data_IF_880654277730
#
_entry.id   IF_880654277730
#
_cell.length_a   1.000
_cell.length_b   1.000
_cell.length_c   1.000
_cell.angle_alpha   90.00
_cell.angle_beta   90.00
_cell.angle_gamma   90.00
#
_symmetry.space_group_name_H-M   'P 1'
#
loop_
_entity.id
_entity.type
_entity.pdbx_description
1 polymer ?
#
# COMPACT_ATOMS: atom_id res chain seq x y z
N UNK A 1 -41.23 -6.40 -6.34
CA UNK A 1 -40.52 -5.19 -7.26
C UNK A 1 -39.87 -4.68 -6.57
N UNK A 2 -39.92 -4.20 -5.36
CA UNK A 2 -38.76 -3.62 -4.25
C UNK A 2 -37.68 -4.47 -3.82
N UNK A 3 -37.55 -5.59 -3.91
CA UNK A 3 -36.93 -6.40 -3.37
C UNK A 3 -35.79 -7.09 -4.29
N UNK A 4 -36.83 -7.42 -5.54
CA UNK A 4 -36.11 -7.57 -6.69
C UNK A 4 -34.82 -6.41 -7.41
N UNK A 5 -35.42 -5.22 -6.88
CA UNK A 5 -34.69 -4.12 -7.92
C UNK A 5 -33.59 -4.46 -6.59
N UNK A 6 -33.47 -4.79 -5.27
CA UNK A 6 -32.36 -4.34 -4.92
C UNK A 6 -31.32 -5.92 -4.77
N UNK A 7 -32.32 -6.95 -5.09
CA UNK A 7 -31.31 -7.90 -5.44
C UNK A 7 -30.28 -7.76 -6.54
N UNK A 8 -30.83 -6.93 -7.61
CA UNK A 8 -30.14 -6.54 -9.13
C UNK A 8 -29.13 -5.82 -8.50
N UNK A 9 -29.51 -4.61 -7.78
CA UNK A 9 -28.29 -3.81 -7.32
C UNK A 9 -27.31 -4.65 -6.36
N UNK A 10 -27.50 -5.59 -5.44
CA UNK A 10 -26.46 -6.38 -4.86
C UNK A 10 -26.00 -7.08 -5.76
N UNK A 11 -26.22 -7.89 -6.54
CA UNK A 11 -25.77 -8.53 -7.87
C UNK A 11 -24.77 -7.35 -8.62
N UNK A 12 -24.98 -6.67 -8.74
CA UNK A 12 -24.27 -5.54 -9.71
C UNK A 12 -22.97 -5.26 -8.60
N UNK A 13 -23.68 -4.89 -7.45
CA UNK A 13 -22.44 -4.38 -6.47
C UNK A 13 -21.42 -6.00 -6.24
N UNK A 14 -22.22 -6.86 -5.95
CA UNK A 14 -20.74 -8.12 -6.21
C UNK A 14 -20.26 -7.98 -7.31
N UNK A 15 -20.63 -8.14 -8.30
CA UNK A 15 -19.73 -7.95 -9.83
C UNK A 15 -18.83 -6.89 -9.76
N UNK A 16 -19.03 -5.60 -9.03
CA UNK A 16 -18.06 -4.54 -9.28
C UNK A 16 -17.14 -4.87 -8.65
N UNK A 17 -17.21 -5.93 -6.90
CA UNK A 17 -16.85 -5.61 -5.86
C UNK A 17 -15.03 -6.74 -6.20
N UNK A 18 -14.13 -5.45 -6.70
CA UNK A 18 -13.00 -5.38 -6.76
C UNK A 18 -11.79 -6.19 -5.96
N UNK A 19 -12.64 -6.23 -4.50
CA UNK A 19 -12.15 -6.60 -3.61
C UNK A 19 -12.79 -7.39 -1.81
N UNK A 20 -12.22 -7.87 -1.05
CA UNK A 20 -13.14 -8.60 -0.29
C UNK A 20 -13.62 -8.20 0.38
N UNK A 21 -15.49 -7.90 0.41
CA UNK A 21 -16.38 -6.91 0.67
C UNK A 21 -17.59 -7.38 1.22
N UNK A 22 -17.85 -6.65 2.59
CA UNK A 22 -19.00 -7.39 3.26
C UNK A 22 -20.12 -7.06 2.74
N UNK A 23 -21.34 -7.66 2.57
CA UNK A 23 -22.86 -6.87 1.96
C UNK A 23 -23.50 -7.32 3.08
N UNK A 24 -24.29 -6.79 3.37
CA UNK A 24 -25.87 -6.83 4.73
C UNK A 24 -26.90 -7.14 3.25
N UNK A 25 -27.69 -8.53 4.13
CA UNK A 25 -29.20 -9.21 3.74
C UNK A 25 -29.91 -8.57 4.26
N UNK A 26 -30.28 -7.95 5.19
CA UNK A 26 -31.27 -7.17 5.95
C UNK A 26 -32.19 -6.75 5.33
N UNK A 27 -31.87 -6.46 4.22
CA UNK A 27 -33.05 -5.68 3.02
C UNK A 27 -33.43 -7.16 2.23
N UNK A 28 -32.91 -8.21 1.92
CA UNK A 28 -33.22 -8.97 0.85
C UNK A 28 -33.04 -10.70 1.68
N UNK A 29 -34.42 -10.94 2.03
CA UNK A 29 -34.56 -11.92 2.60
C UNK A 29 -35.72 -13.39 1.94
N UNK A 30 -36.54 -12.59 0.91
CA UNK A 30 -36.93 -13.79 -0.19
C UNK A 30 -35.75 -14.38 -1.02
N UNK A 31 -36.38 -15.89 -0.89
CA UNK A 31 -36.00 -16.93 -1.78
C UNK A 31 -35.74 -16.57 -3.03
N UNK A 32 -37.06 -15.97 -3.74
CA UNK A 32 -36.74 -15.33 -5.37
C UNK A 32 -35.71 -14.35 -6.04
N UNK A 33 -35.40 -13.31 -4.56
CA UNK A 33 -34.97 -12.01 -4.75
C UNK A 33 -33.30 -12.84 -4.61
N UNK A 34 -33.30 -13.41 -3.75
CA UNK A 34 -32.08 -14.28 -3.73
C UNK A 34 -30.84 -15.25 -4.49
N UNK A 35 -32.13 -16.03 -5.08
CA UNK A 35 -31.98 -17.15 -6.27
C UNK A 35 -31.53 -15.87 -7.44
N UNK A 36 -31.89 -14.88 -7.60
CA UNK A 36 -31.52 -13.60 -8.78
C UNK A 36 -30.27 -13.18 -8.22
N UNK A 37 -29.91 -12.49 -7.26
CA UNK A 37 -28.84 -12.21 -6.65
C UNK A 37 -27.80 -13.17 -7.43
N UNK A 38 -28.19 -14.95 -6.68
CA UNK A 38 -26.98 -15.70 -6.90
C UNK A 38 -26.58 -15.67 -8.40
N UNK A 39 -27.63 -16.00 -9.23
CA UNK A 39 -27.19 -16.20 -10.76
C UNK A 39 -26.97 -15.03 -11.41
N UNK A 40 -27.36 -14.06 -11.45
CA UNK A 40 -26.70 -12.42 -11.67
C UNK A 40 -25.73 -12.09 -11.05
N UNK A 41 -25.10 -12.43 -9.99
CA UNK A 41 -23.99 -12.53 -9.07
C UNK A 41 -23.00 -13.24 -9.43
N UNK A 42 -22.81 -14.36 -9.46
CA UNK A 42 -22.29 -15.85 -9.15
C UNK A 42 -22.22 -16.94 -10.91
N UNK A 43 -23.98 -16.80 -11.06
CA UNK A 43 -23.73 -17.76 -12.54
C UNK A 43 -22.67 -17.71 -13.31
N UNK A 44 -21.99 -16.76 -13.49
CA UNK A 44 -20.45 -16.83 -14.30
C UNK A 44 -19.52 -16.36 -13.56
N UNK A 45 -18.45 -16.98 -13.75
CA UNK A 45 -17.21 -16.04 -13.44
C UNK A 45 -16.91 -15.09 -13.55
N UNK A 46 -16.07 -13.92 -12.26
CA UNK A 46 -16.12 -12.98 -11.98
C UNK A 46 -14.85 -12.06 -12.57
N UNK A 47 -14.74 -11.65 -13.53
CA UNK A 47 -13.87 -10.73 -14.36
C UNK A 47 -12.61 -10.30 -13.37
N UNK A 48 -12.17 -10.85 -12.28
CA UNK A 48 -11.32 -10.65 -11.23
C UNK A 48 -10.19 -11.71 -11.66
N UNK A 49 -8.90 -11.23 -11.43
CA UNK A 49 -7.68 -11.48 -11.50
C UNK A 49 -6.87 -12.50 -10.50
N UNK A 50 -7.20 -12.10 -9.28
CA UNK A 50 -7.03 -12.40 -7.90
C UNK A 50 -8.05 -13.08 -6.93
N UNK A 51 -8.09 -13.87 -5.86
CA UNK A 51 -9.02 -14.33 -5.13
C UNK A 51 -9.32 -13.55 -4.06
N UNK A 52 -10.85 -12.95 -4.17
CA UNK A 52 -11.36 -12.40 -2.85
C UNK A 52 -12.19 -13.07 -2.35
N UNK A 53 -12.61 -12.30 -0.83
CA UNK A 53 -13.86 -12.96 -0.25
C UNK A 53 -14.69 -12.03 -0.24
N UNK A 54 -15.79 -12.74 -0.95
CA UNK A 54 -17.59 -11.32 -0.31
C UNK A 54 -18.04 -12.39 0.80
N UNK A 55 -18.33 -11.49 1.55
CA UNK A 55 -19.12 -12.08 3.19
C UNK A 55 -20.52 -11.55 3.00
N UNK A 56 -21.54 -12.36 2.98
CA UNK A 56 -23.02 -11.96 3.22
C UNK A 56 -23.37 -12.12 4.45
N UNK A 57 -23.54 -11.54 5.18
CA UNK A 57 -24.49 -10.67 6.35
C UNK A 57 -25.21 -11.37 6.64
N UNK A 58 -26.23 -13.05 7.06
CA UNK A 58 -27.13 -13.78 6.21
C UNK A 58 -27.79 -14.20 7.87
N UNK A 59 -27.57 -13.54 9.43
CA UNK A 59 -28.05 -13.71 10.51
C UNK A 59 -27.30 -12.58 11.52
N UNK A 60 -28.04 -12.49 12.93
CA UNK A 60 -27.42 -12.15 14.09
C UNK A 60 -27.62 -13.11 15.44
N UNK A 61 -26.73 -13.07 16.24
CA UNK A 61 -27.10 -13.43 17.61
C UNK A 61 -27.97 -13.04 18.34
N UNK A 62 -28.03 -12.90 19.49
CA UNK A 62 -29.23 -12.46 20.42
C UNK A 62 -29.45 -11.00 20.38
N UNK A 63 -28.53 -10.01 20.27
CA UNK A 63 -29.14 -8.77 19.87
C UNK A 63 -29.70 -8.19 18.62
N UNK A 64 -29.38 -8.83 17.55
CA UNK A 64 -29.43 -8.51 16.04
C UNK A 64 -30.28 -9.59 15.46
N UNK A 65 -30.60 -10.65 15.81
CA UNK A 65 -31.36 -11.65 15.50
C UNK A 65 -32.77 -11.37 14.65
N UNK A 66 -32.94 -10.76 14.86
CA UNK A 66 -34.40 -9.84 14.65
C UNK A 66 -34.35 -8.96 12.98
N UNK A 67 -33.20 -8.90 12.75
CA UNK A 67 -33.06 -8.17 11.47
C UNK A 67 -32.75 -8.78 10.01
N UNK A 68 -32.72 -9.95 10.22
CA UNK A 68 -32.61 -11.52 9.36
C UNK A 68 -33.56 -12.36 9.72
N UNK A 69 -33.59 -13.03 8.73
CA UNK A 69 -34.55 -13.94 8.49
C UNK A 69 -33.91 -15.37 9.19
N UNK A 70 -34.37 -16.17 10.06
CA UNK A 70 -33.81 -17.45 10.40
C UNK A 70 -33.38 -18.23 9.35
N UNK A 71 -33.90 -18.06 7.75
CA UNK A 71 -34.04 -19.09 7.08
C UNK A 71 -33.22 -18.91 5.73
N UNK A 72 -32.13 -17.57 5.66
CA UNK A 72 -31.42 -17.25 5.36
C UNK A 72 -30.38 -17.23 5.13
N UNK A 73 -29.60 -18.55 6.02
CA UNK A 73 -28.71 -18.90 5.61
C UNK A 73 -28.57 -20.29 4.76
N UNK A 74 -29.95 -20.98 5.13
CA UNK A 74 -30.23 -21.90 4.18
C UNK A 74 -30.40 -22.03 2.84
N UNK A 75 -31.26 -20.50 2.40
CA UNK A 75 -31.68 -19.92 0.95
C UNK A 75 -30.50 -19.55 0.52
N UNK A 76 -29.70 -18.69 0.59
CA UNK A 76 -28.47 -18.12 0.24
C UNK A 76 -27.65 -19.65 -0.20
N UNK A 77 -27.20 -20.42 0.80
CA UNK A 77 -26.62 -21.51 0.59
C UNK A 77 -27.19 -22.81 -0.36
N UNK A 78 -28.62 -23.18 -0.62
CA UNK A 78 -29.22 -23.81 -1.71
C UNK A 78 -28.86 -22.55 -2.98
N UNK A 79 -29.29 -21.83 -2.59
CA UNK A 79 -29.35 -21.27 -4.33
C UNK A 79 -27.37 -20.58 -4.72
N UNK A 80 -26.73 -21.05 -4.14
CA UNK A 80 -25.26 -21.20 -4.02
C UNK A 80 -24.86 -22.59 -4.85
N UNK A 81 -25.38 -23.52 -4.40
CA UNK A 81 -25.23 -24.73 -4.72
C UNK A 81 -26.03 -24.99 -6.04
N UNK A 82 -26.71 -24.07 -6.05
CA UNK A 82 -27.62 -24.33 -7.63
C UNK A 82 -26.77 -23.96 -8.95
N UNK A 83 -25.94 -23.08 -8.41
CA UNK A 83 -24.81 -22.22 -9.48
C UNK A 83 -23.48 -23.29 -9.44
N UNK A 84 -23.55 -24.23 -8.87
CA UNK A 84 -22.31 -25.23 -8.86
C UNK A 84 -21.20 -24.12 -7.77
N UNK A 85 -21.68 -23.87 -6.66
CA UNK A 85 -20.85 -23.39 -5.72
C UNK A 85 -20.83 -25.10 -4.50
N UNK A 86 -19.87 -25.35 -3.82
CA UNK A 86 -19.49 -26.61 -2.97
C UNK A 86 -19.50 -25.65 -1.39
N UNK A 87 -19.93 -25.95 -0.91
CA UNK A 87 -20.27 -25.89 0.71
C UNK A 87 -18.76 -26.59 1.41
N UNK A 88 -18.10 -25.49 1.74
CA UNK A 88 -16.60 -25.89 2.39
C UNK A 88 -16.02 -25.20 3.43
N UNK A 89 -16.06 -25.95 4.88
CA UNK A 89 -15.94 -25.16 6.06
C UNK A 89 -14.28 -24.73 6.18
N UNK A 90 -13.41 -25.51 5.62
CA UNK A 90 -11.90 -25.39 5.44
C UNK A 90 -11.78 -24.11 4.46
N UNK A 91 -12.80 -23.35 3.39
CA UNK A 91 -12.37 -22.56 2.57
C UNK A 91 -11.61 -21.27 2.59
N UNK A 92 -11.12 -20.80 1.91
CA UNK A 92 -10.31 -19.74 2.81
C UNK A 92 -9.74 -18.51 1.15
N UNK A 93 -8.95 -17.69 1.30
CA UNK A 93 -9.24 -16.56 0.47
C UNK A 93 -8.23 -17.01 -0.80
N UNK A 94 -8.00 -18.00 -1.18
CA UNK A 94 -6.81 -18.75 -2.25
C UNK A 94 -6.95 -19.44 -3.16
N UNK A 95 -6.41 -19.62 -4.14
CA UNK A 95 -6.93 -19.62 -5.73
C UNK A 95 -7.39 -21.21 -5.58
N UNK A 96 -7.38 -22.14 -4.92
CA UNK A 96 -7.73 -23.42 -4.34
C UNK A 96 -9.13 -23.32 -4.01
N UNK A 97 -9.48 -22.15 -3.64
CA UNK A 97 -10.96 -22.13 -3.06
C UNK A 97 -12.00 -21.66 -4.16
N UNK A 98 -11.73 -21.64 -5.56
CA UNK A 98 -12.90 -21.09 -5.76
C UNK A 98 -14.24 -21.52 -6.25
N UNK A 99 -15.11 -21.19 -6.60
CA UNK A 99 -16.62 -21.83 -6.53
C UNK A 99 -17.01 -22.73 -4.67
N UNK A 100 -16.02 -22.06 -3.69
CA UNK A 100 -16.59 -22.46 -2.12
C UNK A 100 -17.12 -21.55 -1.86
N UNK A 101 -17.70 -22.22 -0.63
CA UNK A 101 -18.35 -21.07 0.41
C UNK A 101 -18.62 -21.51 1.68
N UNK A 102 -18.57 -20.96 2.93
CA UNK A 102 -18.72 -21.54 3.97
C UNK A 102 -19.29 -20.26 4.82
N UNK A 103 -20.27 -20.98 5.87
CA UNK A 103 -20.76 -20.04 7.04
C UNK A 103 -19.88 -20.25 8.45
N UNK A 104 -19.96 -18.91 8.95
CA UNK A 104 -19.40 -18.49 9.98
C UNK A 104 -19.97 -17.90 10.91
N UNK A 105 -20.07 -18.38 12.03
CA UNK A 105 -20.58 -17.44 13.38
C UNK A 105 -19.45 -16.76 13.96
N UNK A 106 -19.26 -15.31 13.57
CA UNK A 106 -19.13 -14.66 14.53
C UNK A 106 -19.33 -14.17 15.69
N UNK A 107 -18.91 -14.66 16.98
CA UNK A 107 -19.67 -14.45 18.30
C UNK A 107 -18.94 -13.19 18.88
N UNK A 108 -17.77 -12.60 18.33
CA UNK A 108 -17.57 -11.23 18.80
C UNK A 108 -18.28 -10.56 18.33
N UNK A 109 -18.69 -9.93 16.81
CA UNK A 109 -19.61 -9.59 16.27
C UNK A 109 -21.31 -9.38 16.24
N UNK A 110 -21.23 -11.19 16.98
CA UNK A 110 -22.79 -11.41 17.18
C UNK A 110 -23.94 -11.36 15.49
N UNK A 111 -22.93 -11.60 15.09
CA UNK A 111 -22.94 -11.54 13.34
C UNK A 111 -22.78 -13.53 12.69
N UNK A 112 -23.60 -13.38 11.62
CA UNK A 112 -23.38 -14.90 10.86
C UNK A 112 -23.14 -14.46 9.38
N UNK A 113 -22.24 -15.02 8.89
CA UNK A 113 -21.95 -15.07 7.89
C UNK A 113 -21.59 -16.34 6.86
N UNK A 114 -22.15 -15.64 5.18
CA UNK A 114 -21.67 -16.80 4.37
C UNK A 114 -20.62 -15.85 3.23
N UNK A 115 -19.54 -16.67 3.54
CA UNK A 115 -18.27 -16.45 2.84
C UNK A 115 -18.30 -17.12 1.36
N UNK A 116 -18.22 -16.37 0.67
CA UNK A 116 -18.17 -17.13 -0.67
C UNK A 116 -17.20 -16.85 -1.27
N UNK A 117 -15.97 -17.42 -2.32
CA UNK A 117 -15.35 -17.51 -2.81
C UNK A 117 -15.69 -17.61 -4.85
N UNK A 118 -15.28 -16.53 -5.16
CA UNK A 118 -15.99 -16.34 -6.40
C UNK A 118 -15.08 -17.27 -7.19
N UNK A 119 -15.69 -18.22 -8.33
CA UNK A 119 -15.19 -18.33 -9.72
C UNK A 119 -14.76 -17.62 -10.37
N UNK A 120 -13.32 -17.41 -11.29
CA UNK A 120 -12.86 -16.08 -11.11
C UNK A 120 -12.10 -16.57 -12.95
N UNK A 121 -12.15 -15.58 -13.65
CA UNK A 121 -12.45 -15.33 -15.32
C UNK A 121 -11.30 -14.53 -15.43
N UNK A 122 -10.05 -14.53 -15.36
CA UNK A 122 -8.67 -13.62 -15.45
C UNK A 122 -8.54 -12.71 -16.72
N UNK A 123 -8.87 -13.93 -17.90
CA UNK A 123 -9.03 -13.48 -18.96
C UNK A 123 -10.01 -12.41 -19.48
N UNK A 124 -10.73 -12.09 -18.90
CA UNK A 124 -12.52 -11.27 -18.73
C UNK A 124 -12.03 -9.79 -17.71
N UNK A 125 -11.10 -10.00 -17.02
CA UNK A 125 -10.91 -8.62 -16.16
C UNK A 125 -10.47 -7.48 -16.96
N UNK A 126 -11.26 -6.64 -17.78
CA UNK A 126 -11.95 -5.55 -18.25
C UNK A 126 -10.76 -4.43 -17.54
N UNK A 127 -9.95 -3.69 -18.06
CA UNK A 127 -9.08 -2.58 -17.41
C UNK A 127 -9.87 -1.66 -16.57
N UNK A 128 -10.83 -1.99 -15.56
CA UNK A 128 -11.27 -1.34 -14.79
C UNK A 128 -11.37 -1.40 -13.31
N UNK A 129 -10.29 -0.60 -12.67
CA UNK A 129 -10.14 -1.16 -11.34
C UNK A 129 -8.55 -1.40 -11.14
N UNK A 130 -7.42 -0.60 -11.12
CA UNK A 130 -6.08 -0.79 -10.63
C UNK A 130 -5.87 -1.23 -9.13
N UNK A 131 -6.66 -2.40 -8.91
CA UNK A 131 -5.68 -3.09 -7.55
C UNK A 131 -4.47 -3.60 -8.07
N UNK A 132 -3.82 -2.85 -8.85
CA UNK A 132 -2.34 -3.91 -9.16
C UNK A 132 -2.53 -4.54 -8.23
N UNK A 133 -1.16 -5.78 -8.38
CA UNK A 133 -0.59 -7.23 -7.66
C UNK A 133 0.85 -6.48 -8.00
N UNK A 134 1.14 -4.60 -8.03
CA UNK A 134 2.24 -3.64 -8.13
C UNK A 134 2.92 -4.35 -7.23
N UNK A 135 3.83 -5.23 -7.73
CA UNK A 135 5.19 -4.92 -7.42
C UNK A 135 5.15 -3.52 -6.23
N UNK A 136 5.88 -3.22 -4.62
CA UNK A 136 5.60 -2.40 -3.79
C UNK A 136 7.07 -1.88 -4.54
N UNK A 137 6.93 -0.07 -4.14
CA UNK A 137 8.36 0.41 -5.06
C UNK A 137 9.73 -0.30 -4.74
N UNK A 138 9.43 -0.46 -3.27
CA UNK A 138 11.01 -1.82 -3.06
C UNK A 138 11.17 -2.84 -4.08
N UNK A 139 9.85 -3.43 -4.57
CA UNK A 139 9.96 -4.30 -5.52
C UNK A 139 10.23 -4.03 -6.38
N UNK A 140 9.66 -2.89 -7.07
CA UNK A 140 10.28 -2.27 -8.50
C UNK A 140 11.41 -2.13 -8.82
N UNK A 141 11.82 -1.13 -7.84
CA UNK A 141 13.40 -1.34 -7.76
C UNK A 141 14.75 -2.31 -7.73
N UNK A 142 14.17 -3.33 -6.93
CA UNK A 142 14.36 -4.58 -6.67
C UNK A 142 14.45 -5.12 -8.54
N UNK A 143 13.52 -5.51 -8.42
CA UNK A 143 13.34 -6.19 -9.91
C UNK A 143 13.40 -5.76 -11.53
N UNK A 144 13.31 -4.34 -11.74
CA UNK A 144 13.48 -3.21 -12.61
C UNK A 144 15.35 -3.73 -13.32
N UNK A 145 14.96 -3.43 -14.56
CA UNK A 145 16.57 -2.95 -15.34
C UNK A 145 17.16 -1.92 -14.76
N UNK A 146 18.42 -1.16 -14.98
CA UNK A 146 19.37 -0.03 -14.63
C UNK A 146 18.48 1.39 -15.22
N UNK A 147 18.52 0.90 -16.28
CA UNK A 147 18.03 2.07 -16.91
C UNK A 147 16.59 2.64 -16.66
N UNK A 148 15.45 1.49 -16.72
CA UNK A 148 14.28 1.71 -15.51
C UNK A 148 14.25 2.31 -14.17
N UNK A 149 15.38 1.90 -13.65
CA UNK A 149 15.74 2.04 -12.11
C UNK A 149 15.93 3.55 -11.78
N UNK A 150 16.75 3.83 -12.75
CA UNK A 150 17.42 5.03 -12.98
C UNK A 150 16.68 5.95 -13.18
N UNK A 151 15.27 5.33 -13.74
CA UNK A 151 13.78 6.72 -14.60
C UNK A 151 12.83 7.08 -13.36
N UNK A 152 12.41 5.90 -12.90
CA UNK A 152 11.79 5.81 -11.36
C UNK A 152 12.57 6.38 -10.17
N UNK A 153 13.65 6.40 -9.94
CA UNK A 153 14.17 7.22 -8.82
C UNK A 153 14.21 8.87 -9.05
N UNK A 154 14.73 9.17 -10.52
CA UNK A 154 14.10 10.64 -10.64
C UNK A 154 12.77 11.33 -10.98
N UNK A 155 11.59 10.23 -11.41
CA UNK A 155 10.23 10.84 -11.47
C UNK A 155 9.64 10.32 -10.36
N UNK A 156 10.20 9.53 -9.28
CA UNK A 156 9.25 8.74 -8.09
C UNK A 156 9.66 9.57 -6.45
N UNK A 157 11.07 9.40 -6.94
CA UNK A 157 11.82 9.90 -5.44
C UNK A 157 12.72 11.25 -5.35
N UNK A 158 11.90 12.41 -5.78
CA UNK A 158 12.82 13.61 -6.06
C UNK A 158 13.34 14.50 -4.81
N UNK A 159 13.13 14.00 -3.61
CA UNK A 159 13.98 14.29 -2.72
C UNK A 159 15.13 13.26 -2.13
N UNK A 160 16.22 14.10 -1.35
CA UNK A 160 17.43 13.22 -0.47
C UNK A 160 16.19 12.39 0.42
N UNK A 161 15.39 12.22 1.27
CA UNK A 161 15.06 11.46 2.07
C UNK A 161 14.42 10.48 1.62
N UNK A 162 13.53 10.38 0.38
CA UNK A 162 13.17 9.32 -0.37
C UNK A 162 13.67 8.72 -0.95
N UNK A 163 15.05 9.39 -2.12
CA UNK A 163 16.07 8.35 -1.99
C UNK A 163 16.96 7.70 -1.16
N UNK A 164 17.29 8.20 0.32
CA UNK A 164 17.80 7.72 1.00
C UNK A 164 16.80 6.24 1.74
N UNK A 165 15.40 6.47 1.45
CA UNK A 165 14.73 4.83 1.98
C UNK A 165 14.74 4.36 1.32
N UNK A 166 14.40 4.68 -0.53
CA UNK A 166 14.71 4.02 -1.55
C UNK A 166 16.50 3.18 -1.61
N UNK A 167 17.19 3.69 -0.79
CA UNK A 167 18.20 2.96 -0.62
C UNK A 167 18.18 2.22 0.54
N UNK A 168 17.59 2.38 1.40
CA UNK A 168 17.92 1.56 2.26
C UNK A 168 16.94 0.33 2.08
N UNK A 169 15.75 0.57 1.42
CA UNK A 169 14.95 -0.91 0.80
C UNK A 169 15.81 -1.47 -0.02
N UNK A 170 16.78 -1.49 -0.73
CA UNK A 170 17.78 -2.19 -1.51
C UNK A 170 18.30 -2.69 -0.58
N UNK A 171 19.41 -2.18 0.22
CA UNK A 171 20.00 -2.80 1.04
C UNK A 171 19.38 -3.55 1.92
N UNK A 172 18.02 -3.68 2.29
CA UNK A 172 17.26 -4.81 3.35
C UNK A 172 16.86 -5.89 2.36
N UNK A 173 17.14 -5.46 1.08
CA UNK A 173 16.53 -6.46 -0.33
C UNK A 173 17.96 -7.30 -0.14
N UNK A 174 19.09 -6.72 -0.89
CA UNK A 174 20.48 -7.22 -0.59
C UNK A 174 20.84 -7.95 0.97
N UNK A 175 20.45 -7.97 1.98
CA UNK A 175 20.18 -8.59 3.46
C UNK A 175 19.43 -9.75 3.28
N UNK A 176 18.71 -9.97 2.53
CA UNK A 176 17.71 -10.62 2.30
C UNK A 176 18.54 -11.83 1.88
N UNK A 177 18.65 -11.92 0.32
CA UNK A 177 19.42 -12.71 -0.55
C UNK A 177 20.63 -12.93 0.62
N UNK A 178 21.34 -12.45 1.43
CA UNK A 178 22.49 -13.12 2.05
C UNK A 178 22.10 -13.52 3.48
N UNK A 179 21.00 -13.63 3.65
CA UNK A 179 20.07 -14.65 4.78
C UNK A 179 19.78 -15.59 4.28
N UNK A 180 19.31 -15.49 2.86
CA UNK A 180 18.60 -16.96 2.14
C UNK A 180 20.12 -17.65 1.76
N UNK A 181 21.08 -17.12 1.16
CA UNK A 181 22.35 -18.03 0.93
C UNK A 181 23.07 -18.45 2.42
N UNK A 182 22.43 -17.66 3.36
CA UNK A 182 23.27 -18.78 4.36
C UNK A 182 22.26 -20.07 4.98
N UNK A 183 21.13 -19.69 4.42
CA UNK A 183 19.86 -21.29 5.00
C UNK A 183 20.60 -22.15 3.63
N UNK A 184 20.33 -21.59 2.60
CA UNK A 184 21.02 -23.01 1.58
C UNK A 184 22.45 -23.50 2.24
N UNK A 185 23.32 -22.36 2.68
CA UNK A 185 24.60 -22.89 2.88
C UNK A 185 24.55 -23.94 4.23
N UNK A 186 23.41 -23.69 5.01
CA UNK A 186 23.05 -24.29 5.88
C UNK A 186 22.57 -26.05 6.04
N UNK A 187 22.28 -26.29 4.22
CA UNK A 187 21.27 -26.87 4.16
C UNK A 187 19.59 -26.95 4.78
N UNK A 188 19.46 -25.45 5.22
CA UNK A 188 18.30 -25.44 4.92
C UNK A 188 17.26 -25.36 4.33
N UNK A 189 15.82 -25.68 3.74
CA UNK A 189 15.16 -25.58 2.88
C UNK A 189 14.50 -24.31 2.67
N UNK A 190 14.69 -23.59 1.49
CA UNK A 190 13.97 -22.69 1.40
C UNK A 190 12.22 -22.61 1.17
N UNK A 191 11.37 -22.17 1.64
CA UNK A 191 10.05 -21.38 1.05
C UNK A 191 10.13 -21.27 -0.66
N UNK A 192 8.85 -22.36 -0.90
CA UNK A 192 8.20 -21.88 -2.81
C UNK A 192 8.46 -20.45 -2.67
N UNK A 193 8.25 -19.28 -2.20
CA UNK A 193 8.04 -17.96 -1.95
C UNK A 193 9.26 -17.55 -2.04
N UNK A 194 10.40 -17.81 -1.38
CA UNK A 194 11.29 -17.15 -0.74
C UNK A 194 12.37 -18.02 -1.91
N UNK A 195 12.34 -19.53 -2.39
CA UNK A 195 13.32 -19.90 -3.75
C UNK A 195 12.80 -19.07 -4.72
N UNK A 196 11.33 -18.75 -5.22
CA UNK A 196 11.04 -18.10 -6.45
C UNK A 196 11.67 -16.85 -6.39
N UNK A 197 11.43 -15.80 -5.27
CA UNK A 197 11.76 -14.83 -4.96
C UNK A 197 13.59 -14.35 -5.33
N UNK A 198 14.32 -15.50 -5.05
CA UNK A 198 16.00 -15.55 -4.63
C UNK A 198 16.36 -15.74 -6.31
N UNK A 199 15.59 -16.54 -7.11
CA UNK A 199 15.90 -17.13 -8.23
C UNK A 199 15.73 -15.91 -9.45
N UNK A 200 14.60 -15.11 -8.87
CA UNK A 200 14.40 -13.87 -10.04
C UNK A 200 14.94 -12.70 -9.38
N UNK A 201 15.71 -12.48 -8.66
CA UNK A 201 16.68 -11.39 -7.81
C UNK A 201 17.68 -11.29 -8.83
N UNK A 202 18.22 -10.41 -9.59
CA UNK A 202 19.74 -10.12 -9.94
C UNK A 202 20.62 -9.49 -8.67
N UNK A 203 20.98 -10.13 -7.88
CA UNK A 203 21.99 -10.18 -6.94
C UNK A 203 23.42 -9.21 -7.38
N UNK A 204 23.75 -9.36 -8.37
CA UNK A 204 25.15 -8.50 -9.11
C UNK A 204 24.09 -6.93 -9.46
N UNK A 205 23.02 -6.94 -10.44
CA UNK A 205 22.12 -5.56 -10.86
C UNK A 205 22.28 -5.11 -9.47
N UNK A 206 21.42 -5.58 -8.01
CA UNK A 206 21.01 -4.93 -6.80
C UNK A 206 22.18 -4.68 -6.41
N UNK A 207 23.64 -5.19 -6.30
CA UNK A 207 24.95 -4.46 -6.05
C UNK A 207 25.16 -3.10 -7.01
N UNK A 208 25.13 -3.10 -8.08
CA UNK A 208 25.21 -2.21 -9.20
C UNK A 208 24.20 -0.99 -8.37
N UNK A 209 23.25 -1.19 -8.48
CA UNK A 209 21.78 0.15 -8.05
C UNK A 209 22.17 0.77 -6.87
N UNK A 210 22.46 -0.27 -5.79
CA UNK A 210 22.69 0.34 -4.66
C UNK A 210 23.55 1.03 -4.49
N UNK A 211 25.14 1.18 -5.18
CA UNK A 211 26.50 1.69 -5.68
C UNK A 211 26.12 3.11 -6.34
N UNK A 212 25.04 2.71 -6.84
CA UNK A 212 24.65 4.27 -7.80
C UNK A 212 24.24 5.14 -7.20
N UNK A 213 23.32 4.46 -6.47
CA UNK A 213 22.18 5.61 -5.62
C UNK A 213 22.40 6.09 -4.57
N UNK A 214 23.67 5.71 -3.58
CA UNK A 214 24.53 6.11 -3.07
C UNK A 214 25.49 7.17 -3.65
N UNK A 215 26.14 7.22 -4.47
CA UNK A 215 26.68 7.74 -5.01
C UNK A 215 25.83 9.34 -5.92
N UNK A 216 24.48 8.89 -6.27
CA UNK A 216 23.85 9.95 -6.24
C UNK A 216 23.39 10.71 -5.00
N UNK A 217 23.04 10.17 -3.48
CA UNK A 217 23.11 10.75 -2.81
C UNK A 217 24.13 11.68 -2.02
N UNK A 218 25.35 11.32 -2.62
CA UNK A 218 26.73 12.04 -2.03
C UNK A 218 26.57 13.39 -3.07
N UNK A 219 26.67 13.08 -4.32
CA UNK A 219 26.06 14.26 -5.22
C UNK A 219 24.93 14.77 -4.94
N UNK A 220 24.07 14.82 -4.26
CA UNK A 220 22.93 15.66 -3.64
C UNK A 220 23.68 16.55 -2.41
N UNK A 221 24.38 16.15 -1.77
CA UNK A 221 24.97 16.76 -0.77
C UNK A 221 25.74 17.48 -0.85
N UNK A 222 26.99 17.25 -2.07
CA UNK A 222 27.64 17.88 -2.81
C UNK A 222 27.01 19.58 -3.38
N UNK A 223 26.22 18.74 -4.22
CA UNK A 223 25.85 19.96 -4.58
C UNK A 223 24.14 20.78 -4.18
N UNK A 224 24.28 20.41 -2.77
CA UNK A 224 23.58 21.37 -1.94
C UNK A 224 21.91 21.07 -2.23
N UNK A 225 21.76 19.70 -2.92
CA UNK A 225 20.18 19.22 -3.58
C UNK A 225 19.72 18.96 -1.61
N UNK A 226 19.60 19.56 -0.93
CA UNK A 226 18.73 19.05 0.11
C UNK A 226 17.87 20.47 0.57
N UNK A 227 16.85 19.62 1.06
CA UNK A 227 15.50 20.44 2.02
C UNK A 227 15.99 21.00 3.53
N UNK A 228 15.65 22.10 4.01
CA UNK A 228 16.03 22.86 5.15
C UNK A 228 16.05 21.45 6.61
N UNK A 229 14.80 20.92 6.40
CA UNK A 229 14.94 19.22 7.33
C UNK A 229 15.88 18.13 6.84
N UNK A 230 15.87 18.11 5.51
CA UNK A 230 17.37 17.01 5.37
C UNK A 230 18.42 17.49 5.80
N UNK A 231 19.25 18.47 5.60
CA UNK A 231 20.48 19.45 5.74
C UNK A 231 20.34 19.34 7.21
N UNK A 232 19.54 19.66 8.15
CA UNK A 232 20.02 19.07 9.38
C UNK A 232 19.82 17.51 9.62
N UNK A 233 18.74 16.56 9.29
CA UNK A 233 19.42 15.43 9.41
C UNK A 233 20.78 15.04 8.86
N UNK A 234 21.10 15.49 7.50
CA UNK A 234 22.83 14.86 7.24
C UNK A 234 23.15 15.34 8.04
N UNK A 235 23.21 16.65 8.95
CA UNK A 235 24.56 17.20 9.56
C UNK A 235 24.68 16.51 10.97
N UNK A 236 23.47 16.31 11.62
CA UNK A 236 23.43 15.21 12.88
C UNK A 236 23.65 13.86 12.51
N UNK A 237 23.76 13.05 11.01
CA UNK A 237 24.32 12.07 11.19
C UNK A 237 26.06 11.99 10.65
N UNK A 238 26.25 12.94 10.49
CA UNK A 238 27.66 13.60 10.28
C UNK A 238 28.56 13.74 11.62
N UNK A 239 27.53 14.60 12.46
CA UNK A 239 27.83 14.87 13.82
C UNK A 239 28.02 13.44 14.13
N UNK A 240 26.91 12.37 14.81
CA UNK A 240 27.39 11.27 15.37
C UNK A 240 28.45 10.50 14.61
N UNK A 241 28.68 10.27 13.40
CA UNK A 241 30.03 9.51 12.65
C UNK A 241 31.07 10.32 13.19
N UNK A 242 31.07 11.94 13.46
CA UNK A 242 32.40 12.60 13.97
C UNK A 242 32.60 12.19 15.60
N UNK A 243 31.89 11.98 16.12
CA UNK A 243 32.24 11.30 17.58
C UNK A 243 32.01 9.89 17.35
N UNK A 244 32.52 9.11 17.09
CA UNK A 244 32.32 7.65 16.49
C UNK A 244 34.00 7.74 16.31
N UNK A 245 33.98 8.44 15.68
CA UNK A 245 35.76 8.57 14.69
C UNK A 245 36.19 9.17 15.68
N UNK A 246 35.96 10.51 16.72
CA UNK A 246 36.52 10.52 18.08
C UNK A 246 37.09 9.36 18.59
N UNK A 247 35.78 8.84 19.50
CA UNK A 247 36.13 7.31 20.06
C UNK A 247 37.00 6.52 19.89
N UNK A 248 37.17 6.28 18.52
CA UNK A 248 37.59 5.26 17.62
C UNK A 248 39.59 5.89 17.59
N UNK A 249 39.25 6.92 17.54
CA UNK A 249 41.01 8.02 17.55
C UNK A 249 41.30 7.47 19.07
N UNK A 250 40.87 8.21 19.83
CA UNK A 250 40.99 8.05 21.26
C UNK A 250 41.73 6.49 21.86
N UNK A 251 40.48 5.39 21.56
CA UNK A 251 41.29 4.37 21.34
C UNK A 251 42.77 3.37 20.44
N UNK A 252 42.52 4.68 19.05
CA UNK A 252 43.71 4.19 18.69
C UNK A 252 45.21 4.38 19.16
N UNK A 253 45.16 6.08 19.92
CA UNK A 253 45.66 6.17 20.66
C UNK A 253 46.20 5.89 22.02
N UNK A 254 45.58 5.17 22.48
CA UNK A 254 45.07 4.45 23.87
C UNK A 254 46.45 3.42 23.41
N UNK A 255 45.70 2.79 22.91
CA UNK A 255 46.71 1.84 22.06
C UNK A 255 47.59 1.76 21.24
N UNK A 256 48.75 2.90 21.01
CA UNK A 256 49.68 3.21 20.53
C UNK A 256 49.58 2.86 18.62
N UNK A 257 48.60 2.70 18.39
CA UNK A 257 48.72 2.52 17.21
C UNK A 257 48.77 3.66 15.98
N UNK A 258 49.79 4.17 15.88
CA UNK A 258 49.79 5.31 15.00
C UNK A 258 49.19 5.22 13.64
N UNK A 259 49.62 4.13 13.24
CA UNK A 259 49.03 3.94 11.42
C UNK A 259 47.47 4.39 11.32
N UNK A 260 46.62 3.82 13.02
CA UNK A 260 45.21 4.11 12.56
C UNK A 260 44.96 5.30 13.80
N UNK A 261 45.96 6.16 14.15
CA UNK A 261 45.67 7.54 14.19
C UNK A 261 45.78 8.44 13.15
N UNK A 262 46.64 8.72 12.24
CA UNK A 262 47.05 9.17 11.24
C UNK A 262 45.58 9.24 10.65
N UNK A 263 45.14 7.67 10.23
CA UNK A 263 44.03 7.28 9.27
C UNK A 263 43.13 8.10 9.68
N UNK A 264 42.31 7.74 10.88
CA UNK A 264 41.30 7.79 11.89
C UNK A 264 41.41 9.92 11.70
N UNK A 265 42.89 10.29 11.79
CA UNK A 265 42.75 12.31 12.48
C UNK A 265 42.23 12.82 10.77
N UNK A 266 42.56 12.09 10.00
CA UNK A 266 43.04 12.40 8.40
C UNK A 266 41.30 12.51 7.82
N UNK A 267 40.58 11.15 8.91
CA UNK A 267 39.16 11.30 7.71
C UNK A 267 37.99 11.79 8.69
N UNK A 268 38.74 12.12 10.03
CA UNK A 268 37.91 12.97 10.56
C UNK A 268 38.07 14.69 10.20
N UNK A 269 38.86 14.75 10.03
CA UNK A 269 39.07 16.23 9.38
C UNK A 269 38.68 16.79 8.37
N UNK A 270 38.69 15.38 7.34
CA UNK A 270 37.91 15.47 6.14
C UNK A 270 36.07 15.39 6.19
N UNK A 271 35.87 14.65 7.37
CA UNK A 271 33.93 14.86 7.60
C UNK A 271 33.95 16.62 8.08
N UNK A 272 34.35 16.79 8.86
CA UNK A 272 34.19 18.16 9.54
C UNK A 272 34.34 19.20 8.23
N UNK A 273 35.39 19.13 7.44
CA UNK A 273 35.14 19.84 6.27
C UNK A 273 34.00 20.56 5.20
N UNK A 274 33.54 18.92 5.11
CA UNK A 274 32.27 18.29 4.53
C UNK A 274 31.01 19.13 5.18
N UNK A 275 30.86 19.13 6.68
CA UNK A 275 30.32 19.53 7.49
C UNK A 275 30.08 20.86 7.59
N UNK A 276 31.14 21.92 7.24
CA UNK A 276 30.85 23.30 7.10
C UNK A 276 30.39 23.59 5.83
N UNK A 277 31.47 23.01 4.68
CA UNK A 277 30.40 23.21 3.19
C UNK A 277 29.43 22.83 3.53
N UNK A 278 28.40 22.04 4.12
CA UNK A 278 26.93 21.28 4.06
C UNK A 278 26.57 22.16 4.79
N UNK A 279 27.03 22.77 6.06
CA UNK A 279 26.40 24.20 6.51
C UNK A 279 25.59 24.99 5.57
N UNK A 280 26.79 25.48 5.04
CA UNK A 280 26.85 26.42 4.09
C UNK A 280 26.32 26.94 2.81
N UNK A 281 25.43 25.54 2.42
CA UNK A 281 24.86 25.13 1.23
C UNK A 281 23.23 25.71 1.30
N UNK A 282 22.95 26.43 0.15
CA UNK A 282 21.53 26.81 0.02
C UNK A 282 20.54 25.79 -0.18
N UNK A 283 19.44 25.50 0.99
CA UNK A 283 18.70 24.74 0.68
C UNK A 283 17.31 24.87 -0.23
N UNK A 284 17.20 23.91 -1.22
CA UNK A 284 15.81 23.44 -2.12
C UNK A 284 14.63 23.59 -1.52
N UNK A 285 13.84 23.99 -1.85
CA UNK A 285 12.10 23.90 -1.55
C UNK A 285 12.07 23.14 -2.51
N UNK A 286 11.02 21.97 -2.12
CA UNK A 286 10.61 20.86 -3.35
C UNK A 286 9.02 21.83 -3.34
N UNK A 287 8.40 22.19 -4.63
CA UNK A 287 7.09 21.97 -5.14
C UNK A 287 6.13 20.59 -5.15
N UNK A 288 5.14 20.10 -4.72
CA UNK A 288 4.58 19.21 -5.00
C UNK A 288 4.16 19.53 -6.16
N UNK A 289 3.87 18.35 -7.26
CA UNK A 289 3.40 18.50 -8.73
C UNK A 289 2.06 19.41 -8.79
N UNK A 290 1.07 19.13 -8.22
CA UNK A 290 -0.26 19.75 -8.63
C UNK A 290 -0.31 20.82 -7.07
N UNK A 291 0.69 21.49 -6.65
CA UNK A 291 0.30 22.51 -5.40
C UNK A 291 -0.47 23.55 -5.61
N UNK A 292 -0.64 23.78 -6.97
CA UNK A 292 -1.76 25.12 -7.27
C UNK A 292 -3.15 24.63 -7.06
N UNK A 293 -2.99 23.18 -7.48
CA UNK A 293 -4.40 22.95 -7.74
C UNK A 293 -4.99 22.05 -6.55
N UNK A 294 -4.43 21.59 -5.69
CA UNK A 294 -4.05 21.65 -4.20
C UNK A 294 -5.04 22.62 -3.29
N UNK A 295 -4.11 23.40 -3.58
CA UNK A 295 -4.42 24.70 -2.66
C UNK A 295 -5.61 25.31 -3.31
N UNK A 296 -6.33 25.37 -4.25
CA UNK A 296 -7.45 25.58 -5.33
C UNK A 296 -8.31 24.57 -4.23
N UNK A 297 -8.11 23.35 -4.52
CA UNK A 297 -9.35 22.52 -4.15
C UNK A 297 -9.57 22.72 -2.41
N UNK A 298 -8.33 22.62 -1.37
CA UNK A 298 -8.70 23.13 -0.23
C UNK A 298 -9.08 24.20 0.24
N UNK A 299 -8.91 25.37 -0.50
CA UNK A 299 -9.71 26.59 -0.38
C UNK A 299 -11.26 26.70 -0.88
N UNK A 300 -11.75 25.68 -1.91
CA UNK A 300 -12.66 25.40 -2.29
C UNK A 300 -13.62 24.54 -0.96
N UNK A 301 -13.18 23.59 -0.40
CA UNK A 301 -13.50 22.55 0.87
C UNK A 301 -13.35 23.65 1.96
N UNK A 302 -13.18 24.44 2.18
CA UNK A 302 -12.68 25.17 3.71
C UNK A 302 -14.54 26.30 3.56
N UNK A 303 -14.70 26.66 2.06
CA UNK A 303 -15.67 27.44 1.73
C UNK A 303 -16.82 26.48 1.81
N UNK A 304 -16.64 25.04 1.24
CA UNK A 304 -17.94 23.91 1.73
C UNK A 304 -18.24 23.98 3.22
N UNK A 305 -17.55 23.93 3.93
CA UNK A 305 -17.79 23.49 5.72
C UNK A 305 -17.95 24.53 5.74
N UNK A 306 -18.02 26.00 5.92
CA UNK A 306 -18.26 27.24 5.84
C UNK A 306 -19.38 27.40 5.79
N UNK A 307 -19.92 26.97 4.77
CA UNK A 307 -21.56 26.72 4.35
C UNK A 307 -22.47 25.91 4.74
N UNK A 308 -21.71 24.28 5.13
CA UNK A 308 -22.27 23.41 5.84
C UNK A 308 -22.94 23.80 7.45
N UNK A 309 -21.65 24.40 7.81
CA UNK A 309 -21.60 25.17 9.56
C UNK A 309 -22.77 25.73 9.55
N UNK A 310 -23.03 26.62 8.88
CA UNK A 310 -24.38 27.88 8.50
C UNK A 310 -25.54 27.54 9.10
N UNK A 311 -26.04 28.15 10.23
CA UNK A 311 -27.31 28.26 10.73
C UNK A 311 -28.33 28.71 9.64
N UNK A 312 -27.93 28.72 8.70
CA UNK A 312 -29.15 29.50 7.56
C UNK A 312 -29.47 28.65 6.66
N UNK A 313 -31.04 28.74 6.35
CA UNK A 313 -31.55 27.88 5.43
C UNK A 313 -31.00 28.03 3.88
N UNK A 314 -30.07 27.08 3.07
CA UNK A 314 -29.38 27.26 2.20
C UNK A 314 -30.81 26.83 1.11
N UNK A 315 -30.06 28.29 0.15
CA UNK A 315 -30.75 27.74 -1.23
C UNK A 315 -30.06 26.73 -2.14
N UNK A 316 -31.05 26.04 -2.81
CA UNK A 316 -30.98 25.03 -3.66
C UNK A 316 -29.58 24.95 -4.23
N UNK A 317 -29.11 25.84 -4.77
CA UNK A 317 -27.94 26.09 -5.50
C UNK A 317 -26.46 25.59 -4.37
N UNK A 318 -26.65 26.21 -3.32
CA UNK A 318 -25.97 25.98 -2.10
C UNK A 318 -25.65 24.73 -1.70
N UNK A 319 -26.73 23.85 -1.86
CA UNK A 319 -26.99 22.54 -1.42
C UNK A 319 -26.52 21.87 -2.42
N UNK A 320 -26.77 21.68 -3.81
CA UNK A 320 -26.31 21.37 -4.87
C UNK A 320 -24.51 21.70 -4.56
N UNK A 321 -23.60 22.59 -4.44
CA UNK A 321 -22.44 22.99 -3.94
C UNK A 321 -21.75 21.64 -3.26
N UNK A 322 -22.52 21.53 -1.88
CA UNK A 322 -22.23 20.73 -0.57
C UNK A 322 -22.63 19.04 -1.45
N UNK A 323 -22.99 18.77 -2.57
CA UNK A 323 -22.69 17.64 -2.94
C UNK A 323 -21.91 17.09 -3.54
N UNK A 324 -21.50 17.93 -3.30
CA UNK A 324 -19.62 17.89 -4.58
C UNK A 324 -18.68 18.00 -4.13
N UNK A 325 -18.67 17.70 -2.56
CA UNK A 325 -18.09 18.05 -1.27
C UNK A 325 -16.87 16.36 -1.67
N UNK A 326 -17.67 15.36 -1.59
CA UNK A 326 -16.73 14.00 -1.72
C UNK A 326 -16.07 13.88 -2.87
N UNK A 327 -16.63 14.14 -4.06
CA UNK A 327 -15.38 13.88 -4.91
C UNK A 327 -14.03 15.05 -5.20
N UNK A 328 -14.46 16.42 -4.08
CA UNK A 328 -13.56 16.99 -3.94
C UNK A 328 -12.55 16.68 -3.39
N UNK A 329 -12.99 16.04 -2.19
CA UNK A 329 -11.99 15.01 -1.22
C UNK A 329 -11.26 13.65 -1.74
N UNK A 330 -12.08 13.44 -2.73
CA UNK A 330 -11.60 12.26 -3.54
C UNK A 330 -10.07 12.84 -4.40
N UNK A 331 -10.74 13.63 -5.52
CA UNK A 331 -9.79 14.40 -6.02
C UNK A 331 -8.47 14.74 -5.12
N UNK A 332 -8.85 15.71 -4.05
CA UNK A 332 -7.80 16.35 -3.20
C UNK A 332 -6.85 14.95 -2.74
N UNK A 333 -7.55 14.38 -2.16
CA UNK A 333 -6.52 12.87 -1.62
C UNK A 333 -5.59 12.52 -2.97
N UNK A 334 -6.12 12.09 -4.43
CA UNK A 334 -5.41 11.38 -5.69
C UNK A 334 -4.49 12.98 -5.70
N UNK A 335 -4.67 13.78 -5.91
CA UNK A 335 -3.18 14.70 -5.98
C UNK A 335 -2.53 14.64 -5.34
N UNK A 336 -2.52 14.78 -3.67
CA UNK A 336 -2.10 15.00 -2.64
C UNK A 336 -0.55 13.05 -2.97
N UNK A 337 -1.30 12.30 -2.92
CA UNK A 337 -0.82 10.62 -3.27
C UNK A 337 0.08 10.96 -4.59
N UNK A 338 -0.08 11.06 -5.69
CA UNK A 338 0.38 11.48 -6.79
C UNK A 338 1.69 12.57 -6.42
N UNK A 339 1.26 13.43 -5.59
CA UNK A 339 2.67 14.34 -5.30
C UNK A 339 3.22 13.85 -4.14
N UNK A 340 3.25 12.93 -3.57
CA UNK A 340 3.81 12.62 -2.33
C UNK A 340 5.28 11.70 -3.21
N UNK A 341 4.99 11.48 -4.21
CA UNK A 341 6.19 10.23 -4.49
C UNK A 341 6.03 9.01 -3.81
N UNK A 342 7.23 8.06 -4.01
CA UNK A 342 7.62 7.25 -3.65
C UNK A 342 8.42 7.28 -1.99
N UNK A 343 8.33 6.49 -1.26
CA UNK A 343 8.71 6.40 0.02
C UNK A 343 8.81 7.96 0.72
N UNK A 344 7.31 8.73 0.06
CA UNK A 344 7.07 9.54 1.83
C UNK A 344 6.73 9.22 2.62
N UNK A 345 7.29 10.47 3.74
CA UNK A 345 6.41 10.08 5.04
C UNK A 345 4.96 10.11 5.11
N UNK A 346 4.20 9.18 5.85
CA UNK A 346 2.86 9.30 6.52
C UNK A 346 2.45 10.54 6.65
N UNK A 347 1.49 11.11 5.91
CA UNK A 347 1.52 13.12 6.74
C UNK A 347 0.19 12.68 7.89
#
# INVERSE_FOLDING_TARGET
>A
MAEDERAKRLAAEVRAATESTVFDMASCSGAGPISQLVNAGFGQPLPLAHMVRLSFIVGGGKKVRQRYDDKLPQILSEALKSVGYVEDRGASCTDDCQGLFKYQHDTDKDLKFVHVFPKLDASKAASGGEVEDSLSPAQLLVFSEMDTFKAMIAAKTPTFSQRKRALDALKASKARIASLEEALTAMKPLSDDEQSWYDAVDAEGLGLKISWLAQTLEKMVDDGQLTAKEREEVLSRMEEKAEELSLKLSAAEAAGKAKAVTQLTAAREELQKKMADVRNLKCITHRPKHAAEIQAVKKKLAALEKLEKSKVVLPLEEVQKLSAKPKLLADLHAMEVDSAGWFSEPS
#
